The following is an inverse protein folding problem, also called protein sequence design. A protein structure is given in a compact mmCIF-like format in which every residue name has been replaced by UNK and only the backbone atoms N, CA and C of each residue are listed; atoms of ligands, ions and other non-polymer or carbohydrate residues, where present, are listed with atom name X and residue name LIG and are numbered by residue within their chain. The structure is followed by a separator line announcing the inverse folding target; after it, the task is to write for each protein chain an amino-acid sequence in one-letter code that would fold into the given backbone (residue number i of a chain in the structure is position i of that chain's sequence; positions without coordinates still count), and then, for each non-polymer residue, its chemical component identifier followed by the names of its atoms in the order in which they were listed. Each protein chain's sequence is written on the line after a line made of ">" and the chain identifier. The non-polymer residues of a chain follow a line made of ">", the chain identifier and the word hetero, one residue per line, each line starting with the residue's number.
data_IF_201061003706
#
_entry.id   IF_201061003706
#
_cell.length_a   1.000
_cell.length_b   1.000
_cell.length_c   1.000
_cell.angle_alpha   90.00
_cell.angle_beta   90.00
_cell.angle_gamma   90.00
#
_symmetry.space_group_name_H-M   'P 1'
#
loop_
_entity.id
_entity.type
_entity.pdbx_description
1 polymer ?
#
# COMPACT_ATOMS: atom_id res chain seq x y z
N UNK A 1 5.16 7.25 12.93
CA UNK A 1 4.85 7.34 11.76
C UNK A 1 6.11 7.56 10.69
N UNK A 2 6.94 6.77 10.13
CA UNK A 2 8.03 7.47 10.01
C UNK A 2 7.93 7.40 8.29
N UNK A 3 7.43 8.18 7.86
CA UNK A 3 7.10 8.55 6.27
C UNK A 3 8.20 8.39 5.37
N UNK A 4 9.94 8.18 5.84
CA UNK A 4 11.04 7.88 5.73
C UNK A 4 11.49 6.58 5.26
N UNK A 5 10.55 5.17 5.66
CA UNK A 5 10.97 4.41 5.26
C UNK A 5 9.86 3.63 4.46
N UNK A 6 9.17 4.62 3.53
CA UNK A 6 8.06 3.67 2.78
C UNK A 6 8.68 4.41 1.37
N UNK A 7 9.64 5.82 1.08
CA UNK A 7 9.72 5.93 0.02
C UNK A 7 10.92 6.10 -0.35
N UNK A 8 11.32 6.00 -1.52
CA UNK A 8 12.91 5.27 -1.74
C UNK A 8 13.71 6.63 -2.08
N UNK A 9 14.26 7.23 -0.94
CA UNK A 9 15.06 8.03 -0.65
C UNK A 9 15.95 8.13 -1.22
N UNK A 10 17.20 7.08 -1.55
CA UNK A 10 18.11 7.02 -2.62
C UNK A 10 17.49 7.01 -3.93
N UNK A 11 16.62 7.17 -3.97
CA UNK A 11 16.22 7.63 -5.48
C UNK A 11 16.13 9.29 -5.54
N UNK A 12 17.23 9.84 -5.26
CA UNK A 12 16.96 10.79 -5.50
C UNK A 12 16.84 11.06 -7.65
N UNK A 13 16.68 10.25 -8.00
CA UNK A 13 16.10 9.96 -8.94
C UNK A 13 15.20 8.56 -9.38
N UNK A 14 14.14 8.90 -8.65
CA UNK A 14 12.98 7.72 -9.28
C UNK A 14 12.75 7.98 -10.26
N UNK A 15 13.10 6.81 -11.45
CA UNK A 15 12.74 7.04 -13.11
C UNK A 15 11.39 7.54 -13.60
N UNK A 16 11.60 8.64 -13.91
CA UNK A 16 10.53 9.69 -15.03
C UNK A 16 9.46 8.81 -15.25
N UNK A 17 9.48 7.36 -15.78
CA UNK A 17 8.60 6.33 -15.81
C UNK A 17 7.74 6.32 -15.13
N UNK A 18 7.92 6.72 -13.97
CA UNK A 18 6.74 6.72 -12.63
C UNK A 18 5.71 7.92 -12.62
N UNK A 19 6.39 9.34 -13.78
CA UNK A 19 5.95 10.36 -13.01
C UNK A 19 4.29 10.53 -13.72
N UNK A 20 3.05 11.10 -13.57
CA UNK A 20 2.37 10.96 -14.69
C UNK A 20 2.22 12.21 -15.57
N UNK A 21 2.08 11.26 -16.91
CA UNK A 21 2.25 12.12 -17.92
C UNK A 21 1.16 13.45 -18.13
N UNK A 22 1.13 14.41 -18.86
CA UNK A 22 0.18 15.66 -18.80
C UNK A 22 -0.77 15.35 -18.93
N UNK A 23 -1.38 14.27 -20.00
CA UNK A 23 -2.31 13.76 -20.61
C UNK A 23 -3.22 13.06 -19.58
N UNK A 24 -2.16 12.47 -18.58
CA UNK A 24 -2.89 11.70 -17.30
C UNK A 24 -3.23 12.39 -16.18
N UNK A 25 -2.25 13.30 -15.97
CA UNK A 25 -2.62 14.03 -14.80
C UNK A 25 -4.25 15.12 -14.87
N UNK A 26 -4.15 15.72 -15.95
CA UNK A 26 -5.10 16.38 -16.87
C UNK A 26 -6.59 15.66 -16.44
N UNK A 27 -6.40 14.69 -17.19
CA UNK A 27 -7.46 13.43 -17.22
C UNK A 27 -8.08 13.66 -15.49
N UNK A 28 -6.97 12.85 -14.17
CA UNK A 28 -7.42 12.45 -13.23
C UNK A 28 -8.09 13.94 -12.78
N UNK A 29 -7.37 14.79 -12.64
CA UNK A 29 -8.10 16.51 -12.12
C UNK A 29 -9.61 16.46 -12.77
N UNK A 30 -9.80 16.22 -13.78
CA UNK A 30 -11.06 16.91 -14.48
C UNK A 30 -11.79 15.80 -14.14
N UNK A 31 -11.37 14.26 -13.51
CA UNK A 31 -12.51 13.11 -13.50
C UNK A 31 -12.96 13.46 -11.87
N UNK A 32 -11.65 14.35 -10.95
CA UNK A 32 -11.64 14.48 -9.93
C UNK A 32 -13.05 15.36 -9.38
N UNK A 33 -12.17 16.65 -10.10
CA UNK A 33 -13.91 17.71 -10.21
C UNK A 33 -15.31 17.26 -10.73
N UNK A 34 -15.33 16.71 -11.66
CA UNK A 34 -16.70 16.78 -12.30
C UNK A 34 -17.28 15.63 -11.12
N UNK A 35 -16.51 14.28 -10.32
CA UNK A 35 -17.08 13.65 -8.77
C UNK A 35 -17.63 14.38 -7.78
N UNK A 36 -16.62 15.53 -7.56
CA UNK A 36 -16.84 16.46 -6.63
C UNK A 36 -18.42 17.42 -6.56
N UNK A 37 -18.13 17.63 -8.04
CA UNK A 37 -19.59 18.34 -8.41
C UNK A 37 -20.66 17.99 -8.13
N UNK A 38 -20.89 16.28 -8.19
CA UNK A 38 -22.02 15.52 -7.87
C UNK A 38 -21.86 15.24 -6.55
N UNK A 39 -20.92 16.14 -5.37
CA UNK A 39 -21.14 14.74 -4.43
C UNK A 39 -20.41 13.22 -4.09
N UNK A 40 -19.71 13.23 -5.30
CA UNK A 40 -19.09 11.27 -4.86
C UNK A 40 -17.87 12.07 -4.64
N UNK A 41 -17.42 11.41 -3.23
CA UNK A 41 -15.57 11.04 -3.38
C UNK A 41 -14.96 10.33 -3.98
N UNK A 42 -15.05 10.23 -4.98
CA UNK A 42 -14.02 9.72 -6.23
C UNK A 42 -13.14 10.91 -6.75
N UNK A 43 -11.87 10.59 -6.58
CA UNK A 43 -10.66 11.39 -6.80
C UNK A 43 -9.47 10.72 -6.80
N UNK A 44 -8.06 10.67 -6.92
CA UNK A 44 -6.83 11.00 -6.76
C UNK A 44 -6.49 10.44 -5.64
N UNK A 45 -5.40 9.74 -4.80
CA UNK A 45 -5.26 9.84 -3.73
C UNK A 45 -3.86 10.37 -3.24
N UNK A 46 -3.39 11.99 -3.40
CA UNK A 46 -2.04 12.61 -3.18
C UNK A 46 -1.63 12.41 -2.06
N UNK A 47 -0.14 11.91 -1.94
CA UNK A 47 0.28 11.54 -0.23
C UNK A 47 1.97 12.46 -0.59
N UNK A 48 2.17 12.85 0.59
CA UNK A 48 3.19 13.07 1.12
C UNK A 48 3.90 12.33 2.00
N UNK A 49 5.15 12.48 3.00
CA UNK A 49 5.85 11.67 4.16
C UNK A 49 4.91 11.28 5.02
N UNK A 50 3.87 12.03 5.50
CA UNK A 50 3.18 12.03 6.96
C UNK A 50 2.00 11.80 5.94
N UNK A 51 1.62 11.21 5.45
CA UNK A 51 0.19 10.97 5.11
C UNK A 51 -0.25 9.60 5.33
N UNK A 52 -1.55 9.14 5.17
CA UNK A 52 -2.09 7.88 5.73
C UNK A 52 -2.57 7.53 3.84
N UNK A 53 -2.05 6.47 3.36
CA UNK A 53 -2.42 6.29 2.14
C UNK A 53 -4.31 5.81 2.03
N UNK A 54 -4.44 5.52 1.26
CA UNK A 54 -5.57 4.33 0.42
C UNK A 54 -5.06 3.17 0.45
N UNK A 55 -5.87 2.17 0.30
CA UNK A 55 -5.42 0.90 0.13
C UNK A 55 -5.33 0.79 -1.42
N UNK A 56 -4.23 -0.06 -1.19
CA UNK A 56 -3.43 -0.42 -2.74
C UNK A 56 -4.60 -1.50 -3.52
N UNK A 57 -4.82 -1.51 -4.35
CA UNK A 57 -6.03 -2.47 -5.21
C UNK A 57 -4.57 -2.84 -6.31
N UNK A 58 -5.14 -4.18 -6.61
CA UNK A 58 -4.70 -4.92 -7.42
C UNK A 58 -4.82 -4.67 -9.37
N UNK A 59 -5.55 -3.65 -9.29
CA UNK A 59 -5.53 -2.52 -9.99
C UNK A 59 -4.80 -1.12 -9.89
N UNK A 60 -3.72 -1.38 -9.46
CA UNK A 60 -2.93 -0.02 -9.50
C UNK A 60 -2.49 0.13 -10.58
N UNK A 61 -1.90 -0.73 -11.40
CA UNK A 61 -1.50 -1.09 -12.41
C UNK A 61 -2.04 -0.42 -13.84
N UNK A 62 -3.11 0.03 -13.52
CA UNK A 62 -3.34 0.96 -15.00
C UNK A 62 -3.27 2.15 -14.51
N UNK A 63 -3.40 3.09 -13.83
CA UNK A 63 -3.44 4.31 -14.06
C UNK A 63 -2.69 5.04 -12.70
N UNK A 64 -2.71 4.18 -11.22
CA UNK A 64 -2.15 4.04 -10.22
C UNK A 64 -3.30 5.58 -8.97
N UNK A 65 -3.95 5.76 -9.52
CA UNK A 65 -4.70 6.87 -8.86
C UNK A 65 -5.44 6.55 -7.71
N UNK A 66 -4.93 5.49 -6.83
CA UNK A 66 -5.60 5.22 -5.67
C UNK A 66 -4.11 5.89 -4.66
N UNK A 67 -3.07 5.78 -5.34
CA UNK A 67 -1.94 6.00 -4.23
C UNK A 67 -0.87 7.10 -5.34
N UNK A 68 -1.02 8.55 -5.33
CA UNK A 68 -0.17 9.16 -6.21
C UNK A 68 1.06 10.09 -5.37
N UNK A 69 2.23 9.94 -5.05
CA UNK A 69 3.50 10.64 -4.45
C UNK A 69 3.67 12.49 -4.75
N UNK A 70 3.47 13.05 -4.51
CA UNK A 70 3.52 14.46 -4.27
C UNK A 70 4.95 14.85 -4.16
N UNK A 71 5.32 15.38 -5.94
CA UNK A 71 6.83 15.43 -5.92
C UNK A 71 7.15 17.23 -5.75
N UNK A 72 6.83 18.15 -5.19
CA UNK A 72 6.57 19.39 -5.31
C UNK A 72 6.00 20.16 -6.04
N UNK A 73 5.87 21.25 -6.24
CA UNK A 73 5.04 22.33 -6.92
C UNK A 73 5.32 22.29 -8.34
N UNK A 74 6.34 22.15 -8.64
CA UNK A 74 7.01 22.19 -9.98
C UNK A 74 7.03 21.31 -10.80
N UNK A 75 6.19 19.88 -10.05
CA UNK A 75 6.50 18.38 -10.71
C UNK A 75 5.01 17.91 -10.55
N UNK A 76 4.74 16.97 -12.09
CA UNK A 76 3.42 16.59 -11.62
C UNK A 76 3.86 15.52 -10.27
N UNK A 77 2.33 14.35 -9.72
CA UNK A 77 2.74 13.57 -8.80
C UNK A 77 3.19 12.51 -10.07
N UNK A 78 3.65 11.29 -9.27
CA UNK A 78 4.11 9.97 -9.57
C UNK A 78 3.30 8.64 -8.97
N UNK A 79 3.37 8.00 -9.60
CA UNK A 79 2.98 6.43 -8.80
C UNK A 79 3.90 5.99 -8.32
N UNK A 80 3.86 4.92 -7.39
CA UNK A 80 4.58 4.38 -6.44
C UNK A 80 5.29 3.70 -7.18
N UNK A 81 6.73 3.05 -6.84
CA UNK A 81 7.54 2.25 -7.26
C UNK A 81 6.96 0.68 -7.10
N UNK A 82 7.69 0.05 -7.71
CA UNK A 82 7.07 -1.86 -6.97
C UNK A 82 8.14 -2.12 -5.33
N UNK A 83 9.41 -1.42 -5.19
CA UNK A 83 9.65 -1.44 -4.11
C UNK A 83 8.55 -0.75 -3.06
N UNK A 84 8.61 0.68 -3.36
CA UNK A 84 7.58 1.37 -2.55
C UNK A 84 6.14 0.27 -2.24
N UNK A 85 5.41 -0.06 -3.10
CA UNK A 85 4.45 -0.76 -2.73
C UNK A 85 4.97 -2.07 -2.20
N UNK A 86 5.86 -2.67 -2.36
CA UNK A 86 6.48 -3.63 -1.22
C UNK A 86 6.53 -3.22 0.38
N UNK A 87 7.08 -2.11 0.02
CA UNK A 87 7.24 -1.82 1.92
C UNK A 87 5.72 -1.18 2.46
N UNK A 88 4.96 -0.42 1.36
CA UNK A 88 4.23 -0.32 1.91
C UNK A 88 2.69 -1.60 2.31
N UNK A 89 2.83 -2.62 1.91
CA UNK A 89 2.42 -4.17 2.50
C UNK A 89 3.39 -5.12 2.94
N UNK A 90 4.47 -4.56 4.18
CA UNK A 90 5.14 -4.47 4.79
C UNK A 90 6.29 -5.83 4.35
N UNK A 91 6.72 -5.98 3.10
CA UNK A 91 8.07 -6.54 2.85
C UNK A 91 8.79 -5.73 2.98
N UNK A 92 9.84 -6.84 3.50
CA UNK A 92 11.00 -6.31 3.42
C UNK A 92 11.90 -6.13 2.27
N UNK A 93 13.03 -4.95 2.50
CA UNK A 93 13.87 -4.51 1.24
C UNK A 93 14.82 -5.80 0.78
N UNK A 94 14.62 -6.76 1.21
CA UNK A 94 15.71 -8.19 0.84
C UNK A 94 14.62 -8.62 -0.12
N UNK A 95 12.91 -8.89 0.42
CA UNK A 95 12.01 -9.46 -0.92
C UNK A 95 12.38 -8.97 -2.03
N UNK A 96 12.93 -9.77 -2.80
CA UNK A 96 13.66 -10.23 -4.62
C UNK A 96 11.80 -9.63 -5.01
N UNK A 97 11.81 -9.16 -6.45
CA UNK A 97 11.31 -8.39 -6.94
C UNK A 97 11.21 -8.92 -8.51
N UNK A 98 11.26 -10.29 -8.93
CA UNK A 98 11.98 -10.51 -10.19
C UNK A 98 11.19 -10.49 -11.30
N UNK A 99 9.71 -9.69 -11.29
CA UNK A 99 8.59 -9.95 -12.52
C UNK A 99 8.51 -8.49 -12.87
N UNK A 100 7.96 -7.89 -13.94
CA UNK A 100 7.82 -6.44 -14.47
C UNK A 100 6.85 -5.92 -13.26
N UNK A 101 7.51 -4.36 -13.50
CA UNK A 101 6.52 -3.69 -13.15
C UNK A 101 4.80 -3.71 -12.69
N UNK A 102 4.27 -4.71 -13.83
CA UNK A 102 2.82 -4.26 -13.61
C UNK A 102 2.27 -5.97 -13.06
N UNK A 103 3.20 -6.64 -13.15
CA UNK A 103 3.03 -8.44 -12.67
C UNK A 103 3.47 -7.58 -11.08
N UNK A 104 4.33 -6.93 -10.64
CA UNK A 104 4.23 -6.63 -8.70
C UNK A 104 3.22 -5.84 -8.19
N UNK A 105 2.98 -4.86 -9.37
CA UNK A 105 1.60 -4.21 -8.93
C UNK A 105 0.29 -5.16 -8.12
N UNK A 106 0.15 -6.00 -9.71
CA UNK A 106 -1.30 -6.82 -9.34
C UNK A 106 -0.72 -7.62 -8.08
N UNK A 107 0.36 -8.26 -7.91
CA UNK A 107 0.97 -9.21 -6.71
C UNK A 107 0.97 -8.40 -5.72
N UNK A 108 1.13 -6.96 -5.07
CA UNK A 108 1.08 -6.75 -4.14
C UNK A 108 -0.08 -5.92 -3.51
N UNK A 109 -0.91 -5.71 -4.71
CA UNK A 109 -2.34 -4.98 -4.55
C UNK A 109 -3.22 -6.38 -3.75
N UNK A 110 -2.98 -7.54 -3.97
CA UNK A 110 -3.98 -8.88 -4.04
C UNK A 110 -3.12 -9.40 -2.83
N UNK A 111 -2.13 -9.68 -1.98
CA UNK A 111 -1.61 -9.63 -1.00
C UNK A 111 -1.83 -8.86 0.47
N UNK A 112 -2.09 -9.81 1.58
CA UNK A 112 -2.18 -8.84 2.43
C UNK A 112 -1.00 -8.12 2.92
N UNK A 113 -1.21 -7.57 4.40
CA UNK A 113 -0.51 -6.49 4.51
C UNK A 113 0.17 -7.65 5.87
N UNK A 114 1.59 -7.76 5.63
CA UNK A 114 2.33 -8.88 6.38
C UNK A 114 2.66 -8.31 7.85
N UNK A 115 2.25 -7.77 8.21
CA UNK A 115 2.44 -7.15 9.64
C UNK A 115 1.08 -7.16 10.30
N UNK A 116 -0.31 -7.14 9.46
CA UNK A 116 -1.51 -7.31 10.18
C UNK A 116 -1.83 -9.11 9.91
N UNK A 117 -1.21 -9.86 9.27
CA UNK A 117 -1.52 -11.54 8.86
C UNK A 117 -0.16 -11.54 10.51
N UNK A 118 0.74 -10.89 10.68
CA UNK A 118 1.88 -11.90 11.27
C UNK A 118 0.95 -11.42 13.30
N UNK A 119 -0.04 -10.32 13.35
CA UNK A 119 -0.42 -9.79 14.41
C UNK A 119 -1.61 -10.81 14.63
N UNK A 120 -2.52 -11.24 13.64
CA UNK A 120 -3.48 -12.22 13.80
C UNK A 120 -3.15 -13.79 14.05
N UNK A 121 -2.04 -13.93 12.99
CA UNK A 121 -1.34 -15.46 13.49
C UNK A 121 -0.81 -15.47 15.23
N UNK A 122 -0.13 -14.17 15.83
CA UNK A 122 -0.14 -14.06 17.43
C UNK A 122 -0.97 -14.38 18.01
N UNK A 123 -2.52 -13.72 17.66
CA UNK A 123 -3.46 -13.48 18.53
C UNK A 123 -3.84 -15.51 18.48
N UNK A 124 -3.82 -15.94 17.14
CA UNK A 124 -4.40 -17.17 16.89
C UNK A 124 -3.45 -18.68 17.72
N UNK A 125 -2.43 -18.45 17.97
CA UNK A 125 -1.52 -19.06 18.06
C UNK A 125 -1.65 -19.57 19.85
N UNK A 126 -2.05 -18.66 20.32
CA UNK A 126 -2.47 -19.83 21.80
C UNK A 126 -4.05 -19.71 21.96
N UNK A 127 -4.43 -19.89 20.91
CA UNK A 127 -5.71 -20.76 20.70
C UNK A 127 -5.69 -22.45 20.11
N UNK A 128 -4.33 -22.22 19.44
CA UNK A 128 -4.10 -23.25 18.61
C UNK A 128 -2.93 -24.37 19.23
N UNK A 129 -2.27 -23.83 19.82
CA UNK A 129 -1.17 -24.63 20.57
C UNK A 129 -1.49 -24.58 22.14
N UNK A 130 -1.99 -26.06 22.61
CA UNK A 130 -2.51 -26.11 24.07
C UNK A 130 -1.07 -25.83 24.92
N UNK A 131 -1.46 -24.90 25.33
CA UNK A 131 -0.70 -24.88 26.91
C UNK A 131 -0.36 -25.82 28.04
N UNK A 132 0.90 -25.84 27.31
CA UNK A 132 1.41 -27.17 28.48
C UNK A 132 1.43 -26.93 29.89
N UNK A 133 1.03 -25.84 30.45
CA UNK A 133 0.94 -25.15 31.80
C UNK A 133 -0.32 -24.85 32.66
N UNK A 134 -1.23 -25.06 31.17
CA UNK A 134 -2.70 -24.82 31.62
C UNK A 134 -2.85 -25.79 32.71
N UNK A 135 -3.43 -25.56 33.79
CA UNK A 135 -4.35 -26.52 34.74
C UNK A 135 -5.70 -27.42 34.12
N UNK A 136 -5.62 -28.60 33.90
CA UNK A 136 -7.06 -29.21 33.26
C UNK A 136 -8.48 -28.50 34.38
N UNK A 137 -9.42 -28.19 33.13
CA UNK A 137 -10.40 -28.19 33.81
C UNK A 137 -10.94 -28.72 34.69
N UNK A 138 -11.40 -28.57 35.87
CA UNK A 138 -12.04 -29.57 36.99
C UNK A 138 -12.97 -29.97 36.63
N UNK A 139 -13.38 -31.95 36.40
CA UNK A 139 -14.16 -32.59 35.90
C UNK A 139 -15.48 -32.24 36.31
N UNK A 140 -16.29 -32.41 35.13
CA UNK A 140 -17.90 -31.79 35.14
C UNK A 140 -18.67 -32.66 36.35
N UNK A 141 -18.53 -32.82 37.34
CA UNK A 141 -19.26 -33.46 38.34
C UNK A 141 -20.89 -33.62 37.79
N UNK A 142 -20.94 -34.70 37.18
CA UNK A 142 -22.59 -35.05 37.06
C UNK A 142 -23.84 -35.34 37.49
#
# INVERSE_FOLDING_TARGET
>A
WDGDRFFDHQARCVQDKYTLTPKLWDYLQAYAEKHRAKGNGFGFGLVGPDSVTRTLSARYYKDGSEILVYQGENRRPRRLTPRECARLMGFDDTFRIPVSDTRAYKQFGNSVVVDVMAHAARLMHRFLVPDATRPEPPPVSG
#
